data_IF_519938468930
#
_entry.id   IF_519938468930
#
_cell.length_a   1.000
_cell.length_b   1.000
_cell.length_c   1.000
_cell.angle_alpha   90.00
_cell.angle_beta   90.00
_cell.angle_gamma   90.00
#
_symmetry.space_group_name_H-M   'P 1'
#
loop_
_entity.id
_entity.type
_entity.pdbx_description
1 polymer ?
#
# COMPACT_ATOMS: atom_id res chain seq x y z
N UNK A 1 -63.28 18.09 -14.24
CA UNK A 1 -62.28 17.85 -13.55
C UNK A 1 -61.78 16.50 -13.14
N UNK A 2 -61.27 15.70 -14.31
CA UNK A 2 -60.52 14.36 -14.32
C UNK A 2 -59.53 14.11 -14.98
N UNK A 3 -59.18 15.43 -15.68
CA UNK A 3 -57.89 15.99 -16.58
C UNK A 3 -56.61 15.90 -16.26
N UNK A 4 -56.53 16.37 -14.62
CA UNK A 4 -55.28 16.85 -14.18
C UNK A 4 -54.74 15.00 -13.30
N UNK A 5 -55.76 14.10 -13.15
CA UNK A 5 -54.79 12.76 -12.83
C UNK A 5 -53.83 12.09 -14.10
N UNK A 6 -54.43 11.93 -14.99
CA UNK A 6 -53.59 10.76 -16.26
C UNK A 6 -52.20 11.54 -16.03
N UNK A 7 -51.64 13.10 -15.91
CA UNK A 7 -50.42 13.41 -16.31
C UNK A 7 -49.64 13.16 -15.22
N UNK A 8 -49.95 12.97 -14.13
CA UNK A 8 -49.14 12.87 -12.92
C UNK A 8 -48.79 11.31 -12.92
N UNK A 9 -49.76 10.42 -13.11
CA UNK A 9 -49.56 8.97 -13.20
C UNK A 9 -48.48 8.74 -13.87
N UNK A 10 -48.40 9.62 -15.36
CA UNK A 10 -47.34 9.55 -16.28
C UNK A 10 -46.04 9.58 -16.03
N UNK A 11 -46.17 10.56 -15.32
CA UNK A 11 -45.10 11.42 -15.12
C UNK A 11 -44.03 10.27 -13.39
N UNK A 12 -44.66 9.52 -12.88
CA UNK A 12 -44.21 8.80 -11.61
C UNK A 12 -43.92 7.78 -12.39
N UNK A 13 -44.68 6.89 -13.43
CA UNK A 13 -44.64 5.56 -14.05
C UNK A 13 -42.74 6.26 -14.92
N UNK A 14 -42.74 7.23 -15.50
CA UNK A 14 -41.67 7.38 -15.82
C UNK A 14 -40.37 7.73 -15.56
N UNK A 15 -40.38 8.28 -14.32
CA UNK A 15 -39.36 8.24 -12.92
C UNK A 15 -39.07 6.95 -12.24
N UNK A 16 -40.31 6.23 -12.14
CA UNK A 16 -39.91 4.81 -11.53
C UNK A 16 -39.24 3.79 -12.56
N UNK A 17 -39.11 3.68 -13.94
CA UNK A 17 -38.53 3.13 -15.15
C UNK A 17 -36.65 3.65 -15.24
N UNK A 18 -36.88 4.88 -15.12
CA UNK A 18 -35.82 5.43 -14.62
C UNK A 18 -34.82 4.78 -13.61
N UNK A 19 -35.55 5.22 -12.53
CA UNK A 19 -34.56 4.49 -11.11
C UNK A 19 -34.40 3.14 -11.31
N UNK A 20 -35.38 2.05 -12.13
CA UNK A 20 -34.26 0.70 -12.28
C UNK A 20 -33.63 0.56 -12.96
N UNK A 21 -33.36 1.22 -13.89
CA UNK A 21 -32.39 1.48 -15.24
C UNK A 21 -31.29 1.80 -14.31
N UNK A 22 -31.20 2.73 -13.60
CA UNK A 22 -30.03 3.76 -12.79
C UNK A 22 -29.78 2.60 -12.07
N UNK A 23 -30.68 2.10 -10.87
CA UNK A 23 -30.42 1.47 -9.73
C UNK A 23 -29.47 0.10 -10.37
N UNK A 24 -29.88 -0.60 -11.17
CA UNK A 24 -29.62 -1.92 -12.57
C UNK A 24 -27.94 -1.25 -12.71
N UNK A 25 -27.98 -0.63 -13.52
CA UNK A 25 -26.61 0.13 -13.85
C UNK A 25 -25.77 0.28 -13.14
N UNK A 26 -25.90 0.48 -11.55
CA UNK A 26 -25.21 1.07 -10.68
C UNK A 26 -24.83 -0.14 -9.67
N UNK A 27 -25.67 -1.39 -9.99
CA UNK A 27 -25.17 -2.33 -9.10
C UNK A 27 -24.33 -3.24 -9.80
N UNK A 28 -25.02 -3.05 -11.35
CA UNK A 28 -23.72 -4.04 -11.96
C UNK A 28 -22.34 -3.25 -11.89
N UNK A 29 -22.36 -2.39 -11.88
CA UNK A 29 -20.81 -1.07 -12.28
C UNK A 29 -20.63 -1.71 -10.72
N UNK A 30 -21.27 -1.54 -9.23
CA UNK A 30 -20.50 -1.99 -8.01
C UNK A 30 -20.03 -3.36 -8.52
N UNK A 31 -20.94 -4.60 -9.30
CA UNK A 31 -20.73 -6.15 -8.81
C UNK A 31 -19.41 -6.10 -9.45
N UNK A 32 -19.29 -5.69 -10.92
CA UNK A 32 -17.64 -5.37 -11.33
C UNK A 32 -16.54 -4.95 -11.31
N UNK A 33 -16.86 -3.85 -9.88
CA UNK A 33 -15.63 -3.26 -9.55
C UNK A 33 -15.39 -4.20 -8.49
N UNK A 34 -16.26 -4.92 -7.61
CA UNK A 34 -15.32 -5.95 -6.55
C UNK A 34 -14.88 -6.67 -7.32
N UNK A 35 -15.44 -7.43 -8.44
CA UNK A 35 -14.96 -8.86 -9.16
C UNK A 35 -13.75 -8.05 -9.44
N UNK A 36 -13.44 -7.46 -10.11
CA UNK A 36 -12.22 -7.00 -10.55
C UNK A 36 -11.18 -6.78 -9.72
N UNK A 37 -11.46 -6.22 -8.00
CA UNK A 37 -10.51 -5.94 -7.34
C UNK A 37 -10.11 -7.32 -6.36
N UNK A 38 -10.93 -8.33 -6.58
CA UNK A 38 -10.67 -9.80 -6.11
C UNK A 38 -9.72 -10.55 -7.19
N UNK A 39 -9.90 -10.27 -8.34
CA UNK A 39 -9.18 -10.79 -9.53
C UNK A 39 -7.48 -10.10 -9.54
N UNK A 40 -7.26 -8.93 -9.17
CA UNK A 40 -6.32 -8.14 -8.85
C UNK A 40 -5.25 -8.52 -7.93
N UNK A 41 -6.49 -8.58 -6.69
CA UNK A 41 -5.97 -9.21 -5.22
C UNK A 41 -5.24 -10.56 -5.58
N UNK A 42 -5.83 -11.66 -6.17
CA UNK A 42 -5.78 -12.58 -6.20
C UNK A 42 -4.22 -13.04 -7.23
N UNK A 43 -4.47 -12.36 -8.44
CA UNK A 43 -3.30 -12.68 -9.17
C UNK A 43 -2.26 -12.05 -8.89
N UNK A 44 -2.23 -11.25 -8.30
CA UNK A 44 -0.92 -10.51 -7.20
C UNK A 44 -0.72 -11.10 -6.32
N UNK A 45 -1.16 -11.68 -5.42
CA UNK A 45 -0.60 -12.68 -4.30
C UNK A 45 -0.10 -14.12 -5.22
N UNK A 46 -0.57 -14.72 -5.93
CA UNK A 46 0.19 -15.67 -7.11
C UNK A 46 1.40 -15.24 -7.41
N UNK A 47 1.69 -13.73 -8.32
CA UNK A 47 2.57 -13.17 -8.46
C UNK A 47 3.45 -13.23 -7.32
N UNK A 48 3.09 -12.37 -5.93
CA UNK A 48 4.01 -12.41 -5.16
C UNK A 48 4.76 -14.19 -4.37
N UNK A 49 4.37 -14.68 -4.74
CA UNK A 49 4.21 -16.73 -4.19
C UNK A 49 5.28 -16.79 -5.35
N UNK A 50 5.44 -16.92 -6.52
CA UNK A 50 5.96 -17.16 -7.50
C UNK A 50 7.49 -15.89 -7.41
N UNK A 51 7.52 -14.93 -6.98
CA UNK A 51 9.17 -13.94 -6.61
C UNK A 51 9.53 -14.70 -5.55
N UNK A 52 8.72 -14.81 -4.27
CA UNK A 52 9.26 -15.79 -2.85
C UNK A 52 9.91 -17.25 -3.36
N UNK A 53 9.03 -17.77 -4.05
CA UNK A 53 9.70 -18.97 -4.85
C UNK A 53 11.40 -18.77 -5.16
N UNK A 54 11.45 -17.83 -6.02
CA UNK A 54 12.04 -17.24 -7.05
C UNK A 54 13.68 -17.32 -6.23
N UNK A 55 13.06 -16.26 -5.13
CA UNK A 55 14.21 -15.99 -3.87
C UNK A 55 14.94 -17.17 -3.03
N UNK A 56 13.96 -18.23 -2.68
CA UNK A 56 14.41 -19.24 -2.16
C UNK A 56 15.23 -20.44 -3.02
N UNK A 57 14.77 -20.05 -4.69
CA UNK A 57 15.63 -20.86 -5.33
C UNK A 57 16.61 -19.79 -6.27
N UNK A 58 17.37 -19.24 -5.81
CA UNK A 58 19.06 -18.82 -6.19
C UNK A 58 18.05 -17.83 -7.15
N UNK A 59 17.04 -16.83 -7.23
CA UNK A 59 16.57 -16.02 -7.63
C UNK A 59 16.02 -16.57 -8.98
N UNK A 60 15.85 -17.91 -9.53
CA UNK A 60 15.28 -18.67 -10.48
C UNK A 60 13.93 -19.10 -10.79
N UNK A 61 13.35 -18.38 -11.24
CA UNK A 61 11.73 -18.41 -11.51
C UNK A 61 11.35 -20.14 -11.99
N UNK A 62 10.31 -20.92 -11.53
CA UNK A 62 10.09 -22.26 -11.67
C UNK A 62 10.28 -22.37 -13.57
N UNK A 63 10.52 -23.87 -13.90
CA UNK A 63 10.47 -24.46 -15.04
C UNK A 63 8.78 -24.58 -15.43
N UNK A 64 8.28 -23.98 -16.44
CA UNK A 64 6.90 -23.99 -16.75
C UNK A 64 6.87 -25.46 -18.03
N UNK A 65 5.84 -26.62 -17.50
CA UNK A 65 6.18 -27.34 -18.49
C UNK A 65 4.34 -26.94 -18.51
N UNK A 66 2.86 -26.59 -17.70
CA UNK A 66 1.74 -26.35 -17.56
C UNK A 66 1.34 -25.40 -16.32
N UNK A 67 0.09 -24.85 -16.09
CA UNK A 67 -0.31 -23.62 -15.30
C UNK A 67 -0.69 -24.72 -14.12
N UNK A 68 -1.05 -26.16 -14.41
CA UNK A 68 -1.19 -26.58 -13.19
C UNK A 68 0.16 -27.22 -12.48
N UNK A 69 0.95 -27.28 -12.89
CA UNK A 69 2.14 -27.73 -12.46
C UNK A 69 2.71 -26.59 -11.34
N UNK A 70 2.76 -24.90 -12.34
CA UNK A 70 3.30 -23.74 -12.17
C UNK A 70 2.73 -23.78 -10.22
N UNK A 71 0.91 -24.02 -10.53
CA UNK A 71 0.04 -24.06 -9.55
C UNK A 71 0.66 -24.78 -8.06
N UNK A 72 0.80 -25.91 -8.53
CA UNK A 72 1.57 -27.34 -7.54
C UNK A 72 2.68 -26.66 -6.83
N UNK A 73 3.64 -26.45 -7.67
CA UNK A 73 5.12 -25.83 -7.44
C UNK A 73 5.52 -24.80 -6.25
N UNK A 74 4.51 -23.73 -6.98
CA UNK A 74 3.99 -22.18 -6.44
C UNK A 74 3.05 -21.95 -4.77
N UNK A 75 2.24 -23.25 -4.90
CA UNK A 75 0.90 -23.10 -4.30
C UNK A 75 1.33 -23.34 -2.93
N UNK A 76 2.20 -24.21 -2.71
CA UNK A 76 2.92 -24.25 -1.03
C UNK A 76 3.92 -22.67 -0.59
N UNK A 77 3.96 -21.62 -1.29
CA UNK A 77 4.01 -20.27 -0.85
C UNK A 77 3.15 -19.14 -0.60
N UNK A 78 2.16 -19.51 -1.97
CA UNK A 78 0.63 -18.74 -2.11
C UNK A 78 0.22 -19.46 -0.70
N UNK A 79 0.04 -20.77 -0.27
CA UNK A 79 -0.67 -21.24 1.51
C UNK A 79 -0.01 -21.05 2.49
N UNK A 80 1.28 -20.82 2.21
CA UNK A 80 1.52 -20.56 3.81
C UNK A 80 1.16 -19.16 3.86
N UNK A 81 1.81 -18.10 2.85
CA UNK A 81 1.29 -16.86 3.26
C UNK A 81 0.33 -16.05 2.51
N UNK A 82 -0.60 -16.37 1.93
CA UNK A 82 -1.79 -15.62 1.49
C UNK A 82 -3.23 -16.65 2.23
N UNK A 83 -3.43 -17.24 1.83
CA UNK A 83 -4.82 -18.43 1.70
C UNK A 83 -4.49 -20.02 0.60
N UNK A 84 -5.45 -20.70 0.76
CA UNK A 84 -5.68 -22.14 0.17
C UNK A 84 -6.42 -21.84 -1.16
N UNK A 85 -6.28 -20.36 -1.82
CA UNK A 85 -6.80 -19.86 -3.01
C UNK A 85 -6.37 -20.58 -4.26
N UNK A 86 -6.90 -21.17 -5.45
CA UNK A 86 -6.67 -21.55 -6.73
C UNK A 86 -6.07 -20.56 -7.18
N UNK A 87 -5.27 -20.94 -8.60
CA UNK A 87 -4.04 -20.09 -8.97
C UNK A 87 -5.34 -19.56 -10.54
N UNK A 88 -6.65 -19.15 -9.96
CA UNK A 88 -7.59 -19.05 -11.25
C UNK A 88 -8.45 -17.65 -10.59
N UNK A 89 -8.99 -17.44 -11.72
CA UNK A 89 -9.84 -16.39 -11.90
C UNK A 89 -11.19 -16.16 -10.72
N UNK A 90 -11.14 -15.83 -9.43
CA UNK A 90 -12.24 -15.81 -9.19
C UNK A 90 -13.59 -15.79 -9.70
N UNK A 91 -13.48 -14.78 -10.60
CA UNK A 91 -14.90 -14.79 -11.55
C UNK A 91 -15.43 -15.26 -12.41
N UNK A 92 -14.12 -16.15 -13.47
CA UNK A 92 -15.07 -16.57 -14.21
C UNK A 92 -13.85 -18.58 -14.27
N UNK A 93 -13.22 -18.33 -12.88
CA UNK A 93 -12.68 -19.80 -13.05
C UNK A 93 -11.50 -20.39 -13.95
N UNK A 94 -11.18 -19.50 -15.30
CA UNK A 94 -10.30 -19.38 -15.32
C UNK A 94 -8.73 -19.78 -14.87
N UNK A 95 -7.52 -19.91 -15.47
CA UNK A 95 -6.26 -20.09 -14.76
C UNK A 95 -5.52 -18.70 -14.80
N UNK A 96 -4.96 -18.25 -14.20
CA UNK A 96 -3.93 -16.97 -14.70
C UNK A 96 -2.82 -18.14 -15.45
N UNK A 97 -2.38 -17.49 -16.48
CA UNK A 97 -0.97 -18.47 -16.99
C UNK A 97 0.17 -17.87 -16.89
N UNK A 98 0.95 -18.51 -16.48
CA UNK A 98 2.05 -17.96 -16.21
C UNK A 98 2.66 -17.32 -17.76
N UNK A 99 3.79 -16.83 -17.89
CA UNK A 99 4.80 -16.24 -18.23
C UNK A 99 5.66 -16.97 -18.75
N UNK A 100 5.65 -18.45 -20.37
CA UNK A 100 6.81 -18.98 -19.90
C UNK A 100 8.15 -18.61 -20.65
N UNK A 101 7.89 -17.21 -20.77
CA UNK A 101 9.84 -16.21 -21.24
C UNK A 101 10.54 -16.69 -19.48
N UNK A 102 9.48 -16.22 -18.60
CA UNK A 102 10.46 -16.72 -17.56
C UNK A 102 10.71 -17.81 -17.15
N UNK A 103 10.50 -18.85 -17.15
CA UNK A 103 10.54 -20.59 -17.39
C UNK A 103 12.09 -20.78 -17.03
N UNK A 104 12.36 -21.38 -16.13
CA UNK A 104 13.70 -21.64 -15.99
C UNK A 104 15.03 -20.24 -15.67
N UNK A 105 14.61 -19.05 -15.99
CA UNK A 105 15.30 -17.54 -16.35
C UNK A 105 15.60 -17.17 -14.57
N UNK A 106 16.72 -16.37 -14.41
CA UNK A 106 17.12 -15.67 -13.33
C UNK A 106 15.94 -14.07 -12.99
N UNK A 107 15.59 -13.98 -11.91
CA UNK A 107 14.87 -12.67 -11.29
C UNK A 107 15.58 -11.79 -11.93
N UNK A 108 17.07 -11.79 -11.76
CA UNK A 108 18.31 -10.77 -12.17
C UNK A 108 18.53 -10.57 -13.40
N UNK A 109 18.28 -11.26 -14.44
CA UNK A 109 18.48 -11.13 -15.89
C UNK A 109 18.18 -10.05 -16.54
N UNK A 110 19.81 -8.77 -16.46
CA UNK A 110 19.59 -7.78 -16.86
C UNK A 110 18.86 -7.51 -18.27
N UNK A 111 18.77 -8.48 -19.23
CA UNK A 111 18.63 -8.08 -20.17
C UNK A 111 16.64 -8.01 -20.61
N UNK A 112 15.88 -8.09 -19.00
CA UNK A 112 14.22 -7.97 -19.22
C UNK A 112 14.13 -6.58 -18.47
N UNK A 113 13.29 -6.16 -19.19
CA UNK A 113 12.80 -4.78 -18.46
C UNK A 113 11.99 -5.47 -17.45
N UNK A 114 12.31 -5.44 -16.86
CA UNK A 114 11.73 -6.15 -15.21
C UNK A 114 10.38 -5.53 -14.45
N UNK A 115 10.55 -4.45 -15.30
CA UNK A 115 9.13 -3.32 -14.75
C UNK A 115 8.04 -3.69 -15.68
N UNK A 116 7.60 -3.97 -16.71
CA UNK A 116 6.58 -4.34 -17.75
C UNK A 116 6.34 -5.85 -17.75
N UNK A 117 7.62 -6.92 -17.59
CA UNK A 117 7.24 -8.52 -18.19
C UNK A 117 6.19 -8.95 -17.12
N UNK A 118 5.37 -9.55 -18.02
CA UNK A 118 4.36 -9.85 -17.49
C UNK A 118 4.60 -11.26 -16.67
N UNK A 119 4.25 -11.29 -15.62
CA UNK A 119 4.27 -13.25 -14.95
C UNK A 119 3.34 -13.96 -14.99
N UNK A 120 2.18 -13.07 -14.94
CA UNK A 120 1.22 -14.12 -14.98
C UNK A 120 -0.15 -13.11 -15.38
N UNK A 121 -0.68 -13.76 -16.31
CA UNK A 121 -1.61 -13.11 -17.45
C UNK A 121 -2.93 -13.88 -17.06
N UNK A 122 -4.39 -13.43 -17.35
CA UNK A 122 -5.41 -13.81 -16.72
C UNK A 122 -5.82 -14.56 -18.46
N UNK A 123 -5.81 -16.04 -18.10
CA UNK A 123 -6.25 -16.64 -19.66
C UNK A 123 -7.90 -16.48 -20.32
N UNK A 124 -8.65 -16.27 -19.38
CA UNK A 124 -9.31 -15.23 -20.03
C UNK A 124 -10.10 -13.89 -19.33
N UNK A 125 -10.05 -12.88 -19.82
CA UNK A 125 -11.03 -11.84 -19.75
C UNK A 125 -12.12 -11.67 -18.68
N UNK A 126 -11.78 -11.61 -17.35
CA UNK A 126 -13.16 -11.04 -16.36
C UNK A 126 -14.04 -10.34 -16.57
N UNK A 127 -13.34 -8.97 -17.07
CA UNK A 127 -13.87 -7.74 -16.96
C UNK A 127 -13.38 -6.89 -18.38
N UNK A 128 -14.39 -6.67 -19.23
CA UNK A 128 -14.60 -5.47 -20.18
C UNK A 128 -14.00 -6.15 -21.66
N UNK A 129 -13.88 -7.17 -21.64
CA UNK A 129 -12.58 -7.93 -22.63
C UNK A 129 -11.46 -7.92 -22.55
N UNK A 130 -11.06 -7.36 -21.27
CA UNK A 130 -9.29 -7.02 -20.96
C UNK A 130 -9.22 -8.19 -19.99
N UNK A 131 -7.83 -8.71 -19.94
CA UNK A 131 -7.10 -9.81 -18.99
C UNK A 131 -6.44 -8.84 -17.88
N UNK A 132 -6.73 -9.31 -16.85
CA UNK A 132 -5.36 -8.60 -15.62
C UNK A 132 -4.71 -9.08 -16.15
N UNK A 133 -3.34 -8.88 -15.93
CA UNK A 133 -1.42 -9.21 -16.10
C UNK A 133 -0.92 -8.33 -14.79
N UNK A 134 -0.40 -9.23 -13.74
CA UNK A 134 0.77 -9.03 -12.77
C UNK A 134 2.15 -9.27 -13.91
N UNK A 135 2.28 -8.25 -13.38
CA UNK A 135 4.44 -7.84 -13.48
C UNK A 135 5.38 -7.98 -12.64
N UNK A 136 6.09 -8.28 -13.37
CA UNK A 136 7.04 -8.24 -12.06
C UNK A 136 7.49 -7.18 -11.03
N UNK A 137 7.37 -5.69 -11.43
CA UNK A 137 7.03 -4.74 -11.04
C UNK A 137 6.52 -4.33 -9.80
N UNK A 138 5.35 -5.41 -9.16
CA UNK A 138 4.66 -6.18 -8.54
C UNK A 138 3.09 -5.39 -8.72
N UNK A 139 2.96 -4.46 -10.29
CA UNK A 139 1.72 -3.94 -10.45
C UNK A 139 0.90 -4.94 -10.95
N UNK A 140 -0.43 -4.65 -11.00
CA UNK A 140 -1.75 -5.17 -11.98
C UNK A 140 -2.29 -4.47 -12.61
N UNK A 141 -1.93 -5.01 -14.38
CA UNK A 141 -2.27 -4.35 -15.00
C UNK A 141 -3.57 -5.10 -15.30
N UNK A 142 -5.02 -4.12 -16.52
CA UNK A 142 -5.70 -4.50 -17.39
C UNK A 142 -5.65 -4.15 -17.93
N UNK A 143 -4.64 -5.07 -19.23
CA UNK A 143 -4.52 -4.52 -20.42
C UNK A 143 -3.08 -3.86 -20.25
N UNK A 144 -3.33 -2.90 -20.85
CA UNK A 144 -1.78 -1.66 -21.11
C UNK A 144 -1.91 -0.71 -19.38
N UNK A 145 -2.74 -0.84 -18.34
CA UNK A 145 -3.27 0.48 -17.60
C UNK A 145 -3.32 -0.14 -16.76
N UNK A 146 -2.44 -0.18 -15.78
CA UNK A 146 -2.21 -0.30 -13.86
C UNK A 146 -3.84 0.05 -13.90
N UNK A 147 -4.54 -1.10 -12.57
CA UNK A 147 -5.56 -1.48 -12.49
C UNK A 147 -5.41 -0.83 -11.33
N UNK A 148 -4.30 -0.08 -10.58
CA UNK A 148 -4.63 0.70 -9.76
C UNK A 148 -5.00 2.13 -10.48
N UNK A 149 -5.98 2.57 -9.39
CA UNK A 149 -6.79 3.98 -9.89
C UNK A 149 -5.38 4.98 -10.47
N UNK A 150 -4.93 5.37 -11.42
CA UNK A 150 -3.63 6.08 -12.06
C UNK A 150 -3.52 7.20 -10.79
N UNK A 151 -4.50 8.04 -9.81
CA UNK A 151 -4.26 9.02 -8.73
C UNK A 151 -3.95 8.11 -7.97
N UNK A 152 -3.89 6.89 -7.46
CA UNK A 152 -3.24 6.36 -6.57
C UNK A 152 -1.52 6.06 -6.84
N UNK A 153 -1.48 5.67 -8.39
CA UNK A 153 -0.10 4.91 -8.79
C UNK A 153 0.67 6.41 -8.67
N UNK A 154 0.25 7.59 -9.09
CA UNK A 154 0.80 8.89 -9.12
C UNK A 154 1.18 9.05 -7.75
N UNK A 155 0.09 9.29 -6.53
CA UNK A 155 0.47 9.85 -5.16
C UNK A 155 1.74 9.40 -4.70
N UNK A 156 1.29 7.41 -5.04
CA UNK A 156 2.60 6.77 -4.36
C UNK A 156 3.79 7.50 -5.15
N UNK A 157 4.37 7.62 -6.52
CA UNK A 157 5.31 7.94 -6.90
C UNK A 157 5.50 9.19 -6.15
N UNK A 158 5.06 10.36 -6.31
CA UNK A 158 5.10 11.37 -5.72
C UNK A 158 5.72 11.44 -3.76
N UNK A 159 4.87 10.47 -3.21
CA UNK A 159 5.45 10.25 -2.26
C UNK A 159 7.02 9.54 -1.77
N UNK A 160 6.96 8.65 -2.88
CA UNK A 160 8.35 8.60 -3.23
C UNK A 160 9.34 9.16 -2.94
N UNK A 161 9.22 10.19 -4.05
CA UNK A 161 9.90 11.50 -4.58
C UNK A 161 10.13 11.96 -3.44
N UNK A 162 9.27 12.83 -2.53
CA UNK A 162 8.93 13.37 -1.64
C UNK A 162 9.88 12.96 -0.34
N UNK A 163 9.93 11.51 0.12
CA UNK A 163 10.94 10.98 0.74
C UNK A 163 12.66 10.43 0.51
N UNK A 164 12.73 10.31 -0.62
CA UNK A 164 13.84 10.18 -1.24
C UNK A 164 14.41 11.82 -1.53
N UNK A 165 13.77 12.66 -1.37
CA UNK A 165 14.11 14.32 -1.16
C UNK A 165 14.46 14.40 0.69
N UNK A 166 13.60 14.26 1.56
CA UNK A 166 13.87 14.19 2.98
C UNK A 166 15.17 12.75 3.31
N UNK A 167 15.47 11.50 2.65
CA UNK A 167 16.40 11.23 3.17
C UNK A 167 18.00 11.73 2.46
N UNK A 168 17.72 12.44 1.46
CA UNK A 168 18.53 13.28 1.00
C UNK A 168 19.17 14.62 2.08
N UNK A 169 18.62 15.26 2.36
CA UNK A 169 18.04 16.47 3.36
C UNK A 169 18.53 15.86 4.61
N UNK A 170 18.36 14.56 5.25
CA UNK A 170 19.23 14.16 6.25
C UNK A 170 20.38 13.79 6.10
N UNK A 171 21.20 13.37 5.03
CA UNK A 171 22.59 13.33 4.79
C UNK A 171 23.32 14.38 4.45
N UNK A 172 22.64 15.53 4.04
CA UNK A 172 23.38 16.71 3.68
C UNK A 172 22.96 17.56 4.25
N UNK A 173 23.16 17.65 5.77
CA UNK A 173 23.57 19.05 6.98
C UNK A 173 21.69 19.41 6.71
N UNK A 174 20.67 19.35 6.31
CA UNK A 174 19.21 19.50 5.83
C UNK A 174 19.32 20.51 4.68
N UNK A 175 20.39 20.53 4.41
CA UNK A 175 20.40 21.06 2.92
C UNK A 175 19.38 20.59 1.31
N UNK A 176 18.56 20.70 0.81
CA UNK A 176 17.79 20.39 -0.21
C UNK A 176 19.05 21.02 -1.18
N UNK A 177 18.79 19.73 -2.42
CA UNK A 177 19.67 19.62 -3.36
C UNK A 177 19.53 21.06 -4.39
N UNK A 178 20.63 21.52 -4.66
CA UNK A 178 21.24 22.15 -4.89
C UNK A 178 20.32 23.08 -6.33
N UNK A 179 19.75 22.19 -6.73
CA UNK A 179 19.52 22.20 -8.46
C UNK A 179 17.86 21.29 -8.23
N UNK A 180 16.82 21.83 -7.96
CA UNK A 180 15.73 20.96 -8.04
C UNK A 180 15.01 21.51 -9.33
N UNK A 181 15.82 20.69 -10.46
CA UNK A 181 15.19 20.66 -11.65
C UNK A 181 14.99 18.52 -12.12
N UNK A 182 14.20 18.22 -12.98
CA UNK A 182 14.44 16.87 -13.16
C UNK A 182 15.42 16.06 -13.53
N UNK A 183 16.13 16.66 -14.15
CA UNK A 183 17.45 16.13 -14.86
C UNK A 183 18.50 16.00 -13.61
N UNK A 184 18.76 17.23 -12.90
CA UNK A 184 19.92 17.18 -11.47
C UNK A 184 18.98 16.41 -10.44
N UNK A 185 17.64 16.01 -10.14
CA UNK A 185 17.03 15.42 -9.21
C UNK A 185 17.38 14.16 -9.87
N UNK A 186 17.17 13.37 -10.44
CA UNK A 186 17.20 12.22 -11.22
C UNK A 186 18.80 11.09 -10.84
N UNK A 187 19.83 12.59 -11.07
CA UNK A 187 20.93 12.13 -10.60
C UNK A 187 20.99 11.80 -8.72
N UNK A 188 20.34 12.84 -8.29
CA UNK A 188 20.69 13.14 -6.77
C UNK A 188 19.92 12.71 -5.76
N UNK A 189 19.01 12.30 -6.58
CA UNK A 189 18.03 11.00 -5.71
C UNK A 189 18.26 9.64 -6.10
N UNK A 190 18.79 9.41 -7.05
CA UNK A 190 19.07 7.86 -7.57
C UNK A 190 19.00 6.72 -6.19
N UNK A 191 20.15 7.48 -5.66
CA UNK A 191 20.45 6.35 -4.55
C UNK A 191 19.30 6.39 -3.15
N UNK A 192 18.50 6.97 -3.46
CA UNK A 192 17.48 6.96 -2.17
C UNK A 192 16.27 6.60 -3.05
N UNK A 193 16.17 6.29 -4.11
CA UNK A 193 14.81 5.86 -4.83
C UNK A 193 14.88 4.58 -5.24
N UNK A 194 13.98 3.84 -5.15
CA UNK A 194 13.75 2.60 -5.34
C UNK A 194 13.92 2.22 -7.55
N UNK A 195 13.38 3.57 -7.97
CA UNK A 195 13.36 3.21 -9.37
C UNK A 195 13.36 4.80 -9.97
N UNK A 196 13.89 4.86 -10.92
CA UNK A 196 14.10 6.08 -11.71
C UNK A 196 12.52 6.36 -12.26
N UNK A 197 11.62 5.40 -12.33
CA UNK A 197 10.20 5.77 -12.46
C UNK A 197 9.89 6.60 -12.07
N UNK A 198 9.79 6.53 -10.73
CA UNK A 198 9.09 7.51 -9.27
C UNK A 198 8.79 9.17 -10.10
N UNK A 199 9.76 9.53 -11.15
CA UNK A 199 9.97 11.13 -11.76
C UNK A 199 8.70 11.31 -12.77
N UNK A 200 8.10 9.75 -12.66
CA UNK A 200 7.04 9.68 -14.18
C UNK A 200 5.68 9.88 -13.66
N UNK A 201 4.54 10.84 -13.93
CA UNK A 201 3.28 10.95 -14.18
C UNK A 201 2.75 9.67 -14.61
N UNK A 202 2.69 9.15 -15.49
CA UNK A 202 1.98 8.48 -16.57
C UNK A 202 2.59 7.92 -17.55
N UNK A 203 2.52 6.40 -17.67
CA UNK A 203 3.04 5.70 -19.42
C UNK A 203 2.68 6.92 -20.22
N UNK A 204 1.71 7.58 -20.07
CA UNK A 204 1.36 8.58 -20.97
C UNK A 204 2.56 9.74 -21.49
N UNK A 205 3.30 10.09 -20.69
CA UNK A 205 4.44 10.87 -20.38
C UNK A 205 4.35 11.98 -19.13
N UNK A 206 4.68 12.91 -18.96
CA UNK A 206 4.82 13.92 -18.19
C UNK A 206 5.60 13.67 -16.60
N UNK A 207 6.79 14.40 -16.23
CA UNK A 207 7.38 14.33 -14.69
C UNK A 207 6.73 15.27 -13.96
N UNK A 208 7.19 14.91 -12.71
CA UNK A 208 6.64 15.81 -11.85
C UNK A 208 7.01 17.08 -11.94
N UNK A 209 6.69 18.25 -11.13
CA UNK A 209 7.62 19.65 -11.55
C UNK A 209 8.23 20.11 -10.33
N UNK A 210 9.32 20.17 -9.97
CA UNK A 210 9.82 20.50 -8.27
C UNK A 210 9.49 22.05 -7.99
N UNK A 211 9.54 22.30 -6.95
CA UNK A 211 9.65 24.06 -6.87
C UNK A 211 11.24 24.45 -7.11
N UNK A 212 11.52 25.32 -7.99
CA UNK A 212 12.87 25.18 -8.37
C UNK A 212 12.99 26.56 -6.97
N UNK A 213 12.68 27.06 -6.13
CA UNK A 213 13.05 28.10 -5.30
C UNK A 213 13.06 27.91 -4.31
N UNK A 214 13.41 26.10 -3.97
CA UNK A 214 14.10 25.55 -2.67
C UNK A 214 15.07 25.14 -3.35
N UNK A 215 15.60 24.95 -4.21
CA UNK A 215 17.26 25.12 -4.73
C UNK A 215 18.10 25.24 -3.70
N UNK A 216 19.14 24.47 -3.07
CA UNK A 216 20.18 25.03 -2.18
C UNK A 216 20.01 25.47 -0.52
N UNK A 217 19.03 25.62 -0.56
CA UNK A 217 18.43 26.01 1.00
C UNK A 217 18.28 25.36 1.73
N UNK A 218 18.40 25.63 3.17
CA UNK A 218 17.94 24.56 4.42
C UNK A 218 16.67 24.48 4.45
N UNK A 219 15.82 23.23 4.77
CA UNK A 219 14.62 23.11 4.86
C UNK A 219 14.26 23.55 5.62
N UNK A 220 14.92 24.27 7.16
CA UNK A 220 14.39 24.53 7.88
C UNK A 220 13.36 26.35 7.78
N UNK A 221 14.21 26.68 6.68
CA UNK A 221 14.10 28.22 6.24
C UNK A 221 12.45 27.83 5.52
N UNK A 222 11.82 26.82 5.51
CA UNK A 222 10.56 26.64 4.88
C UNK A 222 9.71 26.05 5.89
N UNK A 223 8.08 26.06 6.27
CA UNK A 223 7.38 25.56 6.56
C UNK A 223 7.10 24.04 6.16
N UNK A 224 6.51 23.24 7.12
CA UNK A 224 6.81 22.06 6.64
C UNK A 224 5.61 21.46 5.66
N UNK A 225 4.53 22.50 5.36
CA UNK A 225 3.31 22.45 4.36
C UNK A 225 3.84 22.94 2.79
N UNK A 226 5.75 23.69 2.85
CA UNK A 226 5.27 23.70 1.68
C UNK A 226 5.46 22.45 0.65
N UNK A 227 5.15 23.14 -0.65
CA UNK A 227 5.03 22.23 -1.77
C UNK A 227 6.54 21.97 -2.52
N UNK A 228 6.62 20.74 -2.18
CA UNK A 228 8.47 20.48 -2.66
C UNK A 228 8.18 20.05 -4.66
N UNK A 229 7.16 19.26 -4.44
CA UNK A 229 6.80 18.45 -6.24
C UNK A 229 5.11 18.67 -6.60
N UNK A 230 4.97 18.80 -7.53
CA UNK A 230 3.45 18.88 -8.10
C UNK A 230 3.05 18.02 -9.68
N UNK A 231 2.49 17.21 -9.64
CA UNK A 231 1.68 17.11 -11.30
C UNK A 231 1.82 18.17 -12.02
N UNK A 232 2.14 18.36 -13.19
CA UNK A 232 2.44 18.79 -14.50
C UNK A 232 1.33 19.07 -15.02
N UNK A 233 -0.18 18.46 -14.67
CA UNK A 233 -1.69 18.46 -15.61
C UNK A 233 -2.24 19.62 -14.77
N UNK A 234 -2.85 20.10 -15.57
CA UNK A 234 -4.41 20.86 -15.50
C UNK A 234 -5.55 20.15 -14.39
N UNK A 235 -5.90 20.55 -13.35
CA UNK A 235 -7.00 19.77 -12.56
C UNK A 235 -7.81 19.31 -13.34
N UNK A 236 -8.25 19.72 -14.47
CA UNK A 236 -9.08 19.39 -15.81
C UNK A 236 -9.38 18.27 -16.52
N UNK A 237 -7.55 17.71 -15.92
CA UNK A 237 -7.87 15.83 -17.06
C UNK A 237 -7.18 15.65 -15.34
N UNK A 238 -6.52 15.20 -14.85
CA UNK A 238 -6.26 14.88 -13.49
C UNK A 238 -6.34 15.76 -12.23
N UNK A 239 -6.71 15.12 -11.37
CA UNK A 239 -6.64 15.39 -9.81
C UNK A 239 -5.42 16.07 -9.54
N UNK A 240 -5.12 17.33 -9.36
CA UNK A 240 -4.14 18.28 -8.49
C UNK A 240 -3.12 16.85 -7.43
N UNK A 241 -2.32 16.55 -7.68
CA UNK A 241 -1.22 15.89 -7.10
C UNK A 241 0.23 16.88 -6.54
N UNK A 242 0.18 16.61 -5.21
CA UNK A 242 1.49 17.53 -4.85
C UNK A 242 2.19 16.71 -3.52
N UNK A 243 3.62 16.57 -3.28
CA UNK A 243 3.71 16.13 -2.06
C UNK A 243 4.63 17.82 -1.28
N UNK A 244 4.42 17.70 -0.01
CA UNK A 244 5.18 18.37 0.68
C UNK A 244 6.74 18.45 1.52
N UNK A 245 7.32 18.82 2.12
CA UNK A 245 8.24 19.36 2.63
C UNK A 245 8.01 18.17 4.15
N UNK A 246 7.37 18.35 4.71
CA UNK A 246 6.72 16.99 5.16
C UNK A 246 6.58 15.92 4.89
N UNK A 247 6.93 15.62 3.46
CA UNK A 247 6.76 13.83 3.32
C UNK A 247 5.38 13.22 3.29
N UNK A 248 4.37 14.46 2.96
CA UNK A 248 2.89 14.20 3.12
C UNK A 248 2.69 14.47 1.48
N UNK A 249 1.84 14.06 0.82
CA UNK A 249 0.85 14.33 -0.59
C UNK A 249 -0.34 14.51 -0.06
N UNK A 250 -0.73 15.25 -1.62
CA UNK A 250 -2.07 15.49 -1.43
C UNK A 250 -2.85 15.28 -2.78
N UNK A 251 -4.25 14.63 -2.82
CA UNK A 251 -4.61 14.61 -3.88
C UNK A 251 -5.84 15.42 -3.92
N UNK A 252 -6.38 16.38 -4.99
CA UNK A 252 -7.46 17.52 -4.33
C UNK A 252 -7.37 17.90 -3.05
N UNK A 253 -6.03 18.37 -2.69
CA UNK A 253 -6.17 19.35 -1.09
C UNK A 253 -6.26 18.30 0.05
N UNK A 254 -6.57 17.13 -0.35
CA UNK A 254 -7.08 15.69 1.08
C UNK A 254 -5.93 15.29 1.08
N UNK A 255 -5.31 15.25 2.48
CA UNK A 255 -3.92 14.02 2.21
C UNK A 255 -3.88 12.90 1.97
N UNK A 256 -3.55 12.34 1.05
CA UNK A 256 -3.24 11.45 0.71
C UNK A 256 -2.09 10.23 1.42
N UNK A 257 -3.48 9.64 2.30
CA UNK A 257 -3.22 8.39 3.12
C UNK A 257 -2.93 7.58 2.08
N UNK A 258 -1.92 6.95 1.71
CA UNK A 258 -2.43 5.44 0.99
C UNK A 258 -3.17 4.57 1.42
N UNK A 259 -3.32 3.87 0.91
CA UNK A 259 -4.85 2.70 1.54
C UNK A 259 -3.38 1.72 1.70
N UNK A 260 -3.76 1.64 3.09
CA UNK A 260 -2.80 0.24 4.00
C UNK A 260 -3.37 -0.51 3.16
N UNK A 261 -1.48 -0.60 2.17
CA UNK A 261 -1.89 -1.87 1.16
C UNK A 261 -2.51 -3.36 2.30
N UNK A 262 -3.60 -3.84 1.08
CA UNK A 262 -4.96 -4.53 1.93
C UNK A 262 -4.52 -5.90 1.43
N UNK A 263 -3.03 -6.25 0.99
CA UNK A 263 -2.23 -6.84 2.19
C UNK A 263 -2.84 -7.54 3.14
N UNK A 264 -4.05 -8.30 3.48
CA UNK A 264 -4.25 -8.00 4.60
C UNK A 264 -3.80 -8.35 6.03
N UNK A 265 -3.70 -7.53 6.79
CA UNK A 265 -2.50 -7.85 7.92
C UNK A 265 -1.95 -6.94 7.81
N UNK A 266 -0.70 -6.50 6.56
CA UNK A 266 0.42 -5.43 6.97
C UNK A 266 -0.39 -4.16 7.29
N UNK A 267 -1.35 -2.99 7.29
CA UNK A 267 -1.57 -2.09 8.12
C UNK A 267 -1.83 -2.27 9.37
N UNK A 268 -2.23 -3.27 10.12
CA UNK A 268 -2.31 -3.51 11.65
C UNK A 268 -0.65 -4.19 11.85
N UNK A 269 0.03 -4.80 11.24
CA UNK A 269 1.59 -4.91 11.72
C UNK A 269 2.45 -3.96 11.35
N UNK A 270 1.91 -2.72 10.69
CA UNK A 270 2.94 -1.25 10.44
C UNK A 270 2.22 -0.69 11.97
N UNK A 271 0.96 -0.13 11.72
CA UNK A 271 1.04 0.18 12.90
C UNK A 271 1.05 -0.49 14.26
N UNK A 272 0.97 -1.55 14.86
CA UNK A 272 1.89 -2.39 15.96
C UNK A 272 3.02 -2.12 15.95
N UNK A 273 3.78 -2.21 14.54
CA UNK A 273 5.30 -1.92 14.77
C UNK A 273 5.51 -0.69 15.08
N UNK A 274 4.96 0.62 14.71
CA UNK A 274 4.92 1.76 14.79
C UNK A 274 4.48 2.16 16.90
N UNK A 275 3.63 1.23 16.94
CA UNK A 275 3.24 1.30 18.56
C UNK A 275 4.33 0.43 19.35
N UNK A 276 4.81 -0.28 19.35
CA UNK A 276 5.71 -1.30 19.14
C UNK A 276 7.37 -0.63 19.50
N UNK A 277 7.80 0.33 18.35
CA UNK A 277 8.87 1.00 18.32
C UNK A 277 8.85 2.67 19.51
N UNK A 278 7.48 2.92 19.60
CA UNK A 278 6.87 4.03 20.19
C UNK A 278 7.85 3.68 21.92
N UNK A 279 6.99 2.78 22.07
CA UNK A 279 7.16 2.30 23.68
C UNK A 279 8.71 1.96 23.88
N UNK A 280 9.37 1.58 22.89
CA UNK A 280 10.76 1.32 23.21
C UNK A 280 11.69 2.45 23.18
N UNK A 281 10.95 3.32 22.58
CA UNK A 281 11.97 4.80 22.69
C UNK A 281 11.58 5.47 23.44
N UNK A 282 10.32 5.24 24.28
CA UNK A 282 9.89 5.77 25.76
C UNK A 282 10.19 5.46 26.56
N UNK A 283 11.03 3.60 26.81
CA UNK A 283 11.07 3.41 27.84
C UNK A 283 12.95 3.29 27.96
N UNK A 284 13.29 3.79 26.81
CA UNK A 284 14.99 3.86 26.94
C UNK A 284 14.91 5.78 27.42
N UNK A 285 13.63 5.87 27.15
CA UNK A 285 14.30 7.78 27.70
C UNK A 285 13.28 7.84 28.89
N UNK A 286 12.98 7.03 29.71
CA UNK A 286 12.90 6.67 31.42
C UNK A 286 13.22 5.38 31.51
N UNK A 287 14.16 5.23 31.63
CA UNK A 287 15.54 4.56 32.71
C UNK A 287 14.86 2.91 32.48
N UNK A 288 14.86 2.64 31.22
CA UNK A 288 14.27 1.19 30.82
C UNK A 288 13.22 0.67 31.19
N UNK A 289 12.14 1.48 31.46
CA UNK A 289 10.66 1.47 32.12
C UNK A 289 9.40 1.60 31.59
N UNK A 290 9.12 0.65 31.14
CA UNK A 290 7.42 0.97 30.48
C UNK A 290 6.59 1.80 30.88
N UNK A 291 5.74 2.66 29.97
CA UNK A 291 5.21 3.38 30.64
C UNK A 291 3.93 3.11 31.89
N UNK A 292 3.83 3.94 32.81
CA UNK A 292 3.04 3.85 34.31
C UNK A 292 1.54 4.06 33.86
N UNK A 293 1.14 2.83 33.39
CA UNK A 293 -0.42 2.65 32.54
C UNK A 293 -1.73 2.14 33.54
N UNK A 294 -1.82 3.02 34.32
CA UNK A 294 -3.47 2.59 35.68
C UNK A 294 -4.38 2.61 34.28
N UNK A 295 -4.76 3.17 32.94
CA UNK A 295 -4.90 2.90 32.42
C UNK A 295 -5.03 3.57 30.61
N UNK A 296 -5.70 3.18 29.76
CA UNK A 296 -5.12 3.59 28.39
C UNK A 296 -5.19 4.89 27.93
N UNK A 297 -6.22 6.44 28.62
CA UNK A 297 -5.56 7.28 28.36
C UNK A 297 -4.27 7.93 29.05
N UNK A 298 -3.99 7.31 29.91
CA UNK A 298 -2.45 7.66 30.50
C UNK A 298 -1.44 7.20 29.43
N UNK A 299 -1.58 6.06 29.04
CA UNK A 299 -0.83 5.35 28.22
C UNK A 299 -0.72 6.00 26.74
N UNK A 300 -1.39 6.43 26.75
CA UNK A 300 -1.57 7.22 25.04
C UNK A 300 -1.01 8.62 25.03
N UNK A 301 -1.19 9.42 26.24
CA UNK A 301 -0.78 10.54 26.70
C UNK A 301 0.91 10.60 26.90
N UNK A 302 1.19 9.67 27.09
CA UNK A 302 3.01 9.09 27.35
C UNK A 302 3.32 8.58 25.98
N UNK A 303 2.75 7.99 25.59
CA UNK A 303 3.48 7.42 24.07
C UNK A 303 3.13 8.29 22.75
N UNK A 304 2.42 9.40 22.54
CA UNK A 304 2.14 10.30 21.65
C UNK A 304 3.28 11.05 21.35
N UNK A 305 4.28 11.55 22.15
CA UNK A 305 5.59 12.20 21.58
C UNK A 305 6.42 11.03 20.74
N UNK A 306 6.27 10.13 21.01
CA UNK A 306 6.69 9.08 20.45
C UNK A 306 6.32 8.74 18.64
N UNK A 307 5.16 8.99 18.58
CA UNK A 307 4.44 8.59 17.28
C UNK A 307 4.20 9.34 16.28
N UNK A 308 4.77 9.21 15.07
CA UNK A 308 4.55 10.19 14.04
C UNK A 308 3.08 10.38 13.98
N UNK A 309 1.85 9.83 14.71
CA UNK A 309 0.42 10.26 14.99
C UNK A 309 -0.26 9.20 15.33
N UNK A 310 -1.46 10.04 15.97
CA UNK A 310 -2.04 9.19 16.79
C UNK A 310 -2.27 8.10 16.53
N UNK A 311 -3.00 7.69 14.94
CA UNK A 311 -3.70 6.81 14.40
C UNK A 311 -3.02 5.66 14.32
N UNK A 312 -1.41 5.00 15.32
CA UNK A 312 -1.13 3.90 15.72
C UNK A 312 -1.38 3.68 16.95
N UNK A 313 -2.12 4.34 17.98
CA UNK A 313 -2.83 4.33 18.85
C UNK A 313 -3.91 3.29 18.60
N UNK A 314 -4.43 2.71 17.75
CA UNK A 314 -5.33 2.07 17.33
C UNK A 314 -5.39 0.82 16.52
N UNK A 315 -5.85 -0.13 16.04
CA UNK A 315 -5.71 -1.05 14.83
C UNK A 315 -6.50 0.13 13.47
N UNK A 316 -6.35 -0.62 12.31
CA UNK A 316 -6.98 -0.20 11.10
C UNK A 316 -8.56 0.06 11.45
N UNK A 317 -8.70 -1.05 11.95
CA UNK A 317 -11.00 -0.53 12.68
C UNK A 317 -11.22 0.68 13.41
N UNK A 318 -9.75 1.61 13.80
CA UNK A 318 -9.96 2.32 14.82
C UNK A 318 -10.35 1.72 16.20
N UNK A 319 -10.62 0.45 16.56
CA UNK A 319 -10.43 0.07 17.81
C UNK A 319 -9.36 0.09 18.50
N UNK A 320 -8.92 0.32 19.96
CA UNK A 320 -7.73 0.29 20.44
C UNK A 320 -6.94 -1.63 20.78
N UNK A 321 -5.96 -1.13 20.83
CA UNK A 321 -4.89 -2.22 20.90
C UNK A 321 -5.23 -2.62 22.67
N UNK A 322 -5.31 -3.73 22.78
CA UNK A 322 -5.39 -4.77 24.66
C UNK A 322 -3.61 -4.68 24.98
N UNK A 323 -3.31 -3.50 25.69
CA UNK A 323 -2.33 -3.40 26.58
C UNK A 323 -2.16 -4.58 27.69
N UNK A 324 -1.03 -5.04 27.71
CA UNK A 324 -0.69 -6.12 28.96
C UNK A 324 -0.51 -4.90 29.93
N UNK A 325 -0.95 -5.03 30.99
CA UNK A 325 -1.18 -3.94 32.42
C UNK A 325 -0.06 -4.76 33.36
N UNK A 326 -0.06 -5.56 33.35
CA UNK A 326 1.09 -5.98 34.43
C UNK A 326 2.72 -5.54 33.88
N UNK A 327 2.79 -5.36 32.97
CA UNK A 327 4.20 -4.10 32.55
C UNK A 327 3.61 -2.82 32.70
N UNK A 328 2.66 -2.82 33.64
CA UNK A 328 2.96 -0.96 33.74
C UNK A 328 4.07 -0.51 34.77
N UNK A 329 5.06 0.55 34.69
CA UNK A 329 5.64 1.11 35.12
C UNK A 329 6.93 -0.78 35.98
N UNK A 330 6.89 -1.14 34.69
CA UNK A 330 8.13 -2.79 35.10
C UNK A 330 9.49 -1.84 34.25
N UNK A 331 10.33 -2.11 34.76
CA UNK A 331 11.80 -2.25 34.12
C UNK A 331 11.69 -3.52 33.15
N UNK A 332 12.07 -3.17 32.03
CA UNK A 332 12.99 -4.11 30.80
C UNK A 332 13.87 -5.02 31.92
N UNK A 333 14.74 -4.35 32.29
CA UNK A 333 15.69 -5.63 33.22
C UNK A 333 15.39 -6.80 34.15
N UNK A 334 14.16 -6.40 34.74
CA UNK A 334 13.14 -7.79 35.35
C UNK A 334 12.81 -8.44 34.80
N UNK A 335 12.63 -8.25 33.45
CA UNK A 335 12.24 -9.70 32.76
C UNK A 335 12.57 -10.81 32.18
N UNK A 336 12.29 -11.96 32.49
CA UNK A 336 13.43 -13.17 31.80
C UNK A 336 13.09 -13.35 30.97
N UNK A 337 12.27 -12.48 30.13
CA UNK A 337 11.92 -13.48 28.75
C UNK A 337 10.92 -11.84 27.80
N UNK A 338 12.19 -11.37 27.92
CA UNK A 338 11.72 -9.46 26.67
C UNK A 338 10.62 -10.11 25.53
N UNK A 339 11.49 -11.19 24.80
CA UNK A 339 10.85 -11.37 23.46
C UNK A 339 9.78 -12.52 23.15
N UNK A 340 9.65 -13.12 24.64
CA UNK A 340 8.02 -13.70 24.82
C UNK A 340 7.18 -13.22 25.48
N UNK A 341 7.11 -12.10 26.42
CA UNK A 341 6.34 -11.56 26.97
C UNK A 341 5.47 -10.22 26.25
N UNK A 342 4.28 -10.42 26.12
CA UNK A 342 3.34 -9.27 25.06
C UNK A 342 3.57 -8.46 25.93
N UNK A 343 3.44 -7.15 25.14
CA UNK A 343 3.41 -6.12 25.41
C UNK A 343 2.21 -5.07 25.30
N UNK A 344 1.40 -5.32 24.27
CA UNK A 344 0.18 -5.24 23.47
C UNK A 344 -0.18 -6.18 22.47
N UNK A 345 -1.58 -6.38 22.28
CA UNK A 345 -2.21 -6.81 20.91
C UNK A 345 -3.43 -6.77 20.42
N UNK A 346 -3.86 -7.10 19.20
CA UNK A 346 -4.90 -6.49 18.64
C UNK A 346 -6.36 -6.79 19.20
N UNK A 347 -7.38 -6.06 19.51
CA UNK A 347 -8.28 -6.40 20.13
C UNK A 347 -9.58 -7.43 19.24
N UNK A 348 -8.76 -7.67 17.78
CA UNK A 348 -9.46 -8.15 17.11
C UNK A 348 -9.07 -9.06 16.14
N UNK A 349 -9.65 -10.41 15.87
CA UNK A 349 -8.84 -10.73 14.92
C UNK A 349 -8.90 -9.97 13.40
N UNK A 350 -7.82 -10.37 12.92
CA UNK A 350 -7.39 -9.69 11.51
C UNK A 350 -8.37 -10.38 10.33
N UNK A 351 -8.79 -9.71 9.10
CA UNK A 351 -9.08 -10.90 8.01
C UNK A 351 -8.77 -12.05 7.65
N UNK A 352 -6.93 -11.77 7.98
CA UNK A 352 -6.38 -13.41 8.00
C UNK A 352 -6.55 -14.50 9.15
N UNK A 353 -7.40 -13.93 10.43
CA UNK A 353 -7.63 -14.76 11.38
C UNK A 353 -6.49 -15.21 12.19
N UNK A 354 -5.52 -13.52 11.87
CA UNK A 354 -4.25 -13.97 13.47
C UNK A 354 -4.91 -12.31 14.20
N UNK A 355 -4.11 -12.82 15.58
CA UNK A 355 -4.36 -11.21 16.16
C UNK A 355 -2.71 -10.57 16.10
N UNK A 356 -2.47 -9.46 16.22
CA UNK A 356 -1.22 -8.70 15.80
C UNK A 356 -0.86 -8.58 17.48
N UNK A 357 0.63 -9.05 17.83
CA UNK A 357 1.17 -9.21 18.94
C UNK A 357 2.34 -8.23 19.24
N UNK A 358 2.06 -7.56 19.58
CA UNK A 358 3.63 -6.80 20.26
C UNK A 358 4.45 -7.20 21.40
N UNK A 359 5.82 -7.67 21.46
CA UNK A 359 6.40 -7.94 22.47
C UNK A 359 6.93 -7.03 23.19
N UNK A 360 7.80 -7.48 24.37
CA UNK A 360 7.92 -6.41 25.31
C UNK A 360 9.48 -5.83 24.55
N UNK A 361 10.48 -6.45 23.69
CA UNK A 361 11.23 -6.19 22.88
C UNK A 361 11.44 -5.19 21.85
N UNK A 362 9.83 -4.80 21.51
CA UNK A 362 9.00 -3.97 20.58
C UNK A 362 8.81 -4.82 18.88
N UNK A 363 9.08 -6.11 18.96
CA UNK A 363 8.89 -6.86 17.58
C UNK A 363 7.48 -6.77 17.88
N UNK A 364 6.96 -7.24 16.61
CA UNK A 364 5.34 -7.57 16.43
C UNK A 364 5.41 -8.86 15.64
N UNK A 365 4.84 -9.89 15.94
CA UNK A 365 4.16 -11.34 15.19
C UNK A 365 2.68 -10.99 15.00
N UNK A 366 1.82 -11.78 13.73
CA UNK A 366 0.99 -12.66 13.55
C UNK A 366 0.35 -13.95 14.51
N UNK A 367 -0.29 -13.84 15.54
CA UNK A 367 -0.82 -15.29 15.67
C UNK A 367 -2.18 -15.51 15.72
N UNK A 368 -2.31 -16.97 15.38
CA UNK A 368 -3.67 -17.64 15.19
C UNK A 368 -4.67 -17.57 16.51
#
# INVERSE_FOLDING_TARGET
MQSKSFKQWGAVGALAVVGILVLGSVAKARQSSYGALICVNNIDRWRQAINIYAQDYDERYPVFESDAQIESVVGLYHHHYFDNRPMRSPVNGSFYRFNPELSGGYSSDPRRDLDTVPVLTESVASFDGVPFVAALDGRVYQGRLPVDDPTRAIARKARDLTLGLLMYVQDYDETLPPKMDNASLKVTLSPYLRTSRSFSVSPKGGEFVFNSALGGKMIWQFPNTTIALQTPFSPSIFPSIYGTLAGKVYIKGKEYVPPLDLRMGQPELDYAKQLGTAVILYAQDHDETYPNTADLATFKAQILPYLSSAIYLQTPSGKDYILNATLSGVAIASLEDVSGTELFRSSELLFTGKRMIGFADGHVRGVR
#
